data_IF_153423341261
#
_entry.id   IF_153423341261
#
_cell.length_a   1.000
_cell.length_b   1.000
_cell.length_c   1.000
_cell.angle_alpha   90.00
_cell.angle_beta   90.00
_cell.angle_gamma   90.00
#
_symmetry.space_group_name_H-M   'P 1'
#
loop_
_entity.id
_entity.type
_entity.pdbx_description
1 polymer ?
#
# COMPACT_ATOMS: atom_id res chain seq x y z
N UNK A 1 -19.48 8.63 -12.99
CA UNK A 1 -19.42 9.56 -12.32
C UNK A 1 -17.77 9.36 -12.42
N UNK A 2 -16.96 11.14 -12.47
CA UNK A 2 -16.01 11.11 -12.76
C UNK A 2 -15.49 11.66 -11.44
N UNK A 3 -14.56 11.17 -10.30
CA UNK A 3 -14.09 10.97 -8.91
C UNK A 3 -13.48 12.51 -9.12
N UNK A 4 -12.60 12.80 -10.22
CA UNK A 4 -11.87 14.08 -10.18
C UNK A 4 -12.77 15.37 -10.54
N UNK A 5 -13.76 15.00 -10.69
CA UNK A 5 -15.22 16.34 -10.80
C UNK A 5 -15.39 16.74 -9.61
N UNK A 6 -15.50 16.17 -8.10
CA UNK A 6 -15.16 16.48 -6.61
C UNK A 6 -13.97 17.39 -6.47
N UNK A 7 -14.05 18.75 -6.71
CA UNK A 7 -13.50 19.54 -6.34
C UNK A 7 -12.28 19.41 -4.87
N UNK A 8 -12.79 18.72 -3.95
CA UNK A 8 -12.17 18.36 -2.66
C UNK A 8 -11.47 16.86 -3.01
N UNK A 9 -11.84 15.65 -3.70
CA UNK A 9 -11.58 14.28 -3.79
C UNK A 9 -10.37 14.74 -4.88
N UNK A 10 -8.82 13.99 -4.11
CA UNK A 10 -8.22 13.50 -4.36
C UNK A 10 -7.42 12.24 -4.55
N UNK A 11 -6.83 11.49 -5.67
CA UNK A 11 -6.44 10.11 -5.54
C UNK A 11 -5.14 9.82 -4.66
N UNK A 12 -5.27 9.04 -3.64
CA UNK A 12 -4.11 8.36 -2.61
C UNK A 12 -3.87 7.27 -3.36
N UNK A 13 -2.48 7.15 -3.22
CA UNK A 13 -1.90 5.98 -3.51
C UNK A 13 -1.46 5.38 -2.13
N UNK A 14 -1.37 4.32 -2.00
CA UNK A 14 -0.87 3.46 -1.16
C UNK A 14 -0.41 2.24 -1.33
N UNK A 15 0.88 1.67 -0.83
CA UNK A 15 1.56 -0.20 -1.45
C UNK A 15 1.53 -0.37 -0.26
N UNK A 16 2.10 -1.90 -0.62
CA UNK A 16 2.53 -2.84 0.38
C UNK A 16 2.22 -4.35 -0.25
N UNK A 17 2.43 -4.72 1.00
CA UNK A 17 2.36 -6.77 0.82
C UNK A 17 1.11 -7.04 1.14
N UNK A 18 0.44 -6.62 2.22
CA UNK A 18 -0.72 -7.12 2.87
C UNK A 18 -0.81 -8.22 3.13
N UNK A 19 0.08 -9.62 3.38
CA UNK A 19 -0.02 -10.67 3.58
C UNK A 19 -1.22 -10.91 4.89
N UNK A 20 -0.75 -10.37 5.75
CA UNK A 20 -2.07 -10.62 7.16
C UNK A 20 -2.38 -8.90 7.47
N UNK A 21 -3.36 -8.98 7.08
CA UNK A 21 -4.41 -7.73 7.38
C UNK A 21 -4.59 -7.45 8.51
N UNK A 22 -4.25 -6.69 9.44
CA UNK A 22 -4.03 -6.60 11.28
C UNK A 22 -4.48 -4.66 11.86
N UNK A 23 -4.99 -4.13 12.53
CA UNK A 23 -5.06 -3.23 13.05
C UNK A 23 -4.27 -1.75 12.32
N UNK A 24 -2.77 -2.27 12.77
CA UNK A 24 -2.21 -1.47 12.19
C UNK A 24 -2.52 -0.89 10.50
N UNK A 25 -2.79 -2.12 9.66
CA UNK A 25 -3.14 -1.85 7.87
C UNK A 25 -4.49 -1.05 8.31
N UNK A 26 -5.44 -1.06 8.82
CA UNK A 26 -6.81 -0.97 8.85
C UNK A 26 -6.85 1.14 9.84
N UNK A 27 -5.79 1.15 10.51
CA UNK A 27 -5.71 2.76 10.81
C UNK A 27 -4.87 3.59 9.25
N UNK A 28 -3.41 2.76 8.93
CA UNK A 28 -2.73 3.30 7.74
C UNK A 28 -3.96 3.47 6.47
N UNK A 29 -4.80 2.86 6.42
CA UNK A 29 -5.44 2.62 5.36
C UNK A 29 -6.38 3.86 5.09
N UNK A 30 -6.84 3.99 6.72
CA UNK A 30 -8.27 5.14 6.98
C UNK A 30 -7.23 6.02 7.12
N UNK A 31 -6.13 6.43 7.47
CA UNK A 31 -5.50 7.76 7.48
C UNK A 31 -5.32 7.87 5.88
N UNK A 32 -4.74 7.33 4.77
CA UNK A 32 -4.57 7.35 3.44
C UNK A 32 -6.16 7.85 3.16
N UNK A 33 -7.13 7.28 3.55
CA UNK A 33 -7.95 7.35 2.83
C UNK A 33 -8.49 8.69 3.28
N UNK A 34 -8.80 9.54 4.38
CA UNK A 34 -8.80 10.76 4.82
C UNK A 34 -8.18 11.74 4.59
N UNK A 35 -6.95 11.55 4.02
CA UNK A 35 -5.69 12.88 3.26
C UNK A 35 -6.44 12.89 2.05
N UNK A 36 -7.15 12.36 1.16
CA UNK A 36 -7.88 12.60 -0.58
C UNK A 36 -9.48 12.64 -0.61
N UNK A 37 -10.09 11.29 0.26
CA UNK A 37 -11.27 10.70 -0.23
C UNK A 37 -11.58 9.33 -1.44
N UNK A 38 -10.48 9.23 -1.96
CA UNK A 38 -10.13 8.04 -2.91
C UNK A 38 -8.93 8.05 -2.50
N UNK A 39 -9.05 6.26 -2.40
CA UNK A 39 -7.98 5.39 -2.01
C UNK A 39 -7.83 4.45 -3.23
N UNK A 40 -6.48 4.27 -3.46
CA UNK A 40 -6.14 3.36 -4.91
C UNK A 40 -4.91 2.60 -4.03
N UNK A 41 -5.03 0.83 -3.34
CA UNK A 41 -3.83 0.39 -2.51
C UNK A 41 -3.62 -0.64 -4.08
N UNK A 42 -2.36 -0.15 -3.83
CA UNK A 42 -1.49 -1.39 -5.01
C UNK A 42 -0.43 -2.32 -3.77
N UNK A 43 -0.98 -3.79 -4.37
CA UNK A 43 -0.47 -5.06 -3.53
C UNK A 43 0.69 -5.32 -4.54
N UNK A 44 1.95 -5.66 -3.70
CA UNK A 44 3.21 -6.40 -4.15
C UNK A 44 2.78 -7.52 -4.77
N UNK A 45 3.74 -7.93 -5.98
CA UNK A 45 3.51 -9.37 -6.66
C UNK A 45 4.16 -10.24 -5.77
N UNK A 46 4.22 -11.25 -5.72
CA UNK A 46 4.30 -12.22 -4.95
C UNK A 46 6.04 -12.37 -5.29
N UNK A 47 6.89 -12.13 -6.65
CA UNK A 47 8.15 -11.62 -6.49
C UNK A 47 9.02 -10.57 -5.57
N UNK A 48 7.95 -9.64 -5.69
CA UNK A 48 8.17 -8.76 -4.80
C UNK A 48 8.31 -8.63 -3.44
N UNK A 49 6.97 -9.40 -3.08
CA UNK A 49 6.91 -9.68 -1.51
C UNK A 49 7.96 -10.79 -0.84
N UNK A 50 8.04 -11.63 -1.71
CA UNK A 50 9.19 -12.57 -1.84
C UNK A 50 10.70 -12.14 -1.24
N UNK A 51 10.95 -11.44 -2.04
CA UNK A 51 12.14 -10.11 -2.01
C UNK A 51 12.68 -9.24 -0.27
N UNK A 52 11.03 -8.71 -0.64
CA UNK A 52 11.06 -7.90 0.70
C UNK A 52 11.03 -8.51 2.27
N UNK A 53 10.49 -10.03 1.85
CA UNK A 53 10.08 -10.69 2.96
C UNK A 53 11.15 -11.67 3.23
N UNK A 54 11.99 -11.90 2.39
CA UNK A 54 12.89 -13.35 2.33
C UNK A 54 12.13 -14.30 2.34
N UNK A 55 10.91 -14.59 1.59
CA UNK A 55 10.10 -15.81 1.98
C UNK A 55 9.12 -15.88 1.23
N UNK A 56 7.66 -16.83 1.01
CA UNK A 56 6.79 -16.65 0.09
C UNK A 56 6.13 -15.98 0.97
N UNK A 57 4.64 -15.50 -0.10
CA UNK A 57 3.86 -14.61 1.22
C UNK A 57 2.91 -15.95 1.45
N UNK A 58 2.23 -15.96 2.52
CA UNK A 58 0.89 -16.86 2.79
C UNK A 58 0.01 -17.23 1.78
N UNK A 59 -0.17 -16.07 1.04
CA UNK A 59 -1.46 -15.77 0.27
C UNK A 59 -0.82 -14.92 -1.09
N UNK A 60 -1.12 -15.56 -2.51
CA UNK A 60 -0.78 -14.92 -3.30
C UNK A 60 -1.66 -13.93 -4.20
N UNK A 61 -0.66 -13.07 -4.52
CA UNK A 61 -1.24 -11.36 -4.88
C UNK A 61 -2.36 -11.56 -5.08
N UNK A 62 -2.98 -12.41 -6.35
CA UNK A 62 -4.42 -11.74 -6.10
C UNK A 62 -5.68 -11.70 -5.14
N UNK A 63 -5.26 -13.13 -4.45
CA UNK A 63 -6.27 -13.50 -2.93
C UNK A 63 -6.00 -11.71 -2.12
N UNK A 64 -4.51 -11.26 -1.68
CA UNK A 64 -4.22 -10.32 -0.79
C UNK A 64 -4.97 -9.15 -1.69
N UNK A 65 -4.54 -8.71 -2.98
CA UNK A 65 -5.32 -7.92 -3.79
C UNK A 65 -7.07 -7.78 -3.34
N UNK A 66 -7.91 -8.84 -3.63
CA UNK A 66 -8.84 -9.10 -3.06
C UNK A 66 -9.51 -9.30 -1.73
N UNK A 67 -8.56 -9.39 -0.74
CA UNK A 67 -8.86 -9.27 0.79
C UNK A 67 -8.91 -8.10 1.25
N UNK A 68 -7.83 -6.67 0.13
CA UNK A 68 -7.45 -5.62 0.54
C UNK A 68 -9.10 -5.15 0.08
N UNK A 69 -9.19 -4.99 -1.13
CA UNK A 69 -10.46 -4.62 -2.22
C UNK A 69 -11.79 -4.75 -1.25
N UNK A 70 -11.95 -5.82 -0.17
CA UNK A 70 -13.01 -5.82 0.21
C UNK A 70 -12.93 -4.47 1.92
N UNK A 71 -12.37 -4.24 2.11
CA UNK A 71 -12.30 -3.25 3.12
C UNK A 71 -13.38 -1.77 2.54
N UNK A 72 -13.31 -1.43 3.57
CA UNK A 72 -14.46 -0.47 3.47
C UNK A 72 -13.96 0.88 2.97
N UNK A 73 -12.97 1.33 3.14
CA UNK A 73 -12.12 2.55 3.23
C UNK A 73 -11.37 2.70 1.29
N UNK A 74 -11.13 1.57 0.86
CA UNK A 74 -10.61 0.83 0.13
C UNK A 74 -11.24 1.24 -1.38
N UNK A 75 -11.36 1.90 -2.26
CA UNK A 75 -11.65 2.13 -3.65
C UNK A 75 -11.54 1.58 -4.30
N UNK A 76 -10.16 1.08 -4.62
CA UNK A 76 -9.65 0.12 -5.82
C UNK A 76 -8.60 -0.60 -4.93
N UNK A 77 -8.07 -1.65 -5.03
CA UNK A 77 -7.08 -2.74 -4.84
C UNK A 77 -6.73 -3.27 -6.61
N UNK A 78 -5.17 -3.03 -6.59
CA UNK A 78 -4.49 -3.63 -7.61
C UNK A 78 -3.23 -4.48 -7.35
N UNK A 79 -3.09 -5.14 -8.03
CA UNK A 79 -1.88 -6.05 -8.44
C UNK A 79 -0.87 -4.57 -9.01
N UNK A 80 0.41 -3.93 -8.26
CA UNK A 80 1.36 -3.70 -8.57
C UNK A 80 2.29 -3.66 -10.09
N UNK A 81 3.15 -2.67 -10.25
CA UNK A 81 3.62 -3.42 -11.80
C UNK A 81 5.22 -4.17 -10.93
N UNK A 82 5.44 -5.03 -11.31
CA UNK A 82 6.34 -6.06 -10.74
C UNK A 82 7.64 -5.46 -10.92
N UNK A 83 8.13 -4.50 -11.93
CA UNK A 83 9.50 -4.39 -12.41
C UNK A 83 9.84 -2.84 -12.15
N UNK A 84 8.68 -1.92 -11.92
CA UNK A 84 8.66 -0.61 -11.92
C UNK A 84 7.78 0.06 -11.43
N UNK A 85 7.82 0.44 -10.20
CA UNK A 85 6.50 0.92 -9.51
C UNK A 85 6.43 2.29 -10.07
N UNK A 86 6.63 3.16 -10.63
CA UNK A 86 6.51 4.00 -11.57
C UNK A 86 5.61 3.93 -12.96
N UNK A 87 5.62 2.69 -13.53
CA UNK A 87 4.66 2.25 -14.13
C UNK A 87 3.12 2.08 -13.54
N UNK A 88 3.33 1.44 -12.19
CA UNK A 88 2.16 2.11 -11.53
C UNK A 88 1.73 3.49 -11.52
N UNK A 89 2.80 4.08 -10.93
CA UNK A 89 2.37 5.30 -10.73
C UNK A 89 1.69 6.10 -11.67
N UNK A 90 2.52 5.69 -12.97
CA UNK A 90 1.58 6.19 -14.39
C UNK A 90 0.22 6.32 -14.93
N UNK A 91 -0.15 4.88 -14.48
CA UNK A 91 -1.11 4.57 -14.64
C UNK A 91 -2.39 4.93 -13.82
N UNK A 92 -2.43 4.96 -12.08
CA UNK A 92 -3.46 5.53 -11.47
C UNK A 92 -3.00 7.49 -11.04
N UNK A 93 -1.94 7.83 -11.63
CA UNK A 93 -1.64 9.50 -12.21
C UNK A 93 -2.35 9.99 -10.42
N UNK A 94 -1.68 9.40 -9.32
CA UNK A 94 -2.09 9.97 -7.82
C UNK A 94 -2.07 11.33 -7.53
N UNK A 95 -2.91 12.01 -6.88
CA UNK A 95 -2.40 13.19 -5.85
C UNK A 95 -1.67 13.14 -4.91
N UNK A 96 -1.67 11.91 -4.01
CA UNK A 96 -1.00 12.15 -2.91
C UNK A 96 -0.41 10.52 -2.67
N UNK A 97 0.87 10.05 -2.70
CA UNK A 97 1.48 8.64 -2.82
C UNK A 97 1.62 9.06 -1.19
N UNK A 98 1.37 7.61 -0.14
CA UNK A 98 1.14 7.39 0.94
C UNK A 98 2.66 6.48 1.79
N UNK A 99 3.25 6.65 2.11
CA UNK A 99 4.29 5.78 2.59
C UNK A 99 4.39 5.21 4.32
N UNK A 100 3.81 4.11 4.60
CA UNK A 100 3.84 3.46 5.65
C UNK A 100 5.36 4.00 6.46
N UNK A 101 4.88 3.65 7.72
CA UNK A 101 6.35 4.17 8.73
C UNK A 101 7.56 3.25 8.24
N UNK A 102 7.36 1.66 8.13
CA UNK A 102 8.51 0.88 7.68
C UNK A 102 9.33 1.47 5.69
N UNK A 103 8.49 2.59 5.31
CA UNK A 103 9.01 2.67 3.91
C UNK A 103 9.52 4.23 4.02
N UNK A 104 9.59 4.92 5.02
CA UNK A 104 10.25 6.37 5.14
C UNK A 104 11.39 6.35 4.18
N UNK A 105 12.20 5.16 3.80
CA UNK A 105 13.57 5.26 3.01
C UNK A 105 13.58 5.13 1.88
N UNK A 106 12.25 5.01 1.25
CA UNK A 106 12.26 4.92 -0.07
C UNK A 106 11.32 7.06 -0.49
N UNK A 107 11.35 7.62 0.16
CA UNK A 107 10.82 8.93 -0.14
C UNK A 107 11.46 9.72 -0.96
N UNK A 108 12.75 9.69 -0.70
CA UNK A 108 13.31 10.14 -2.10
C UNK A 108 13.47 9.72 -3.10
N UNK A 109 13.77 8.35 -3.24
CA UNK A 109 13.63 7.48 -4.46
C UNK A 109 12.47 7.97 -5.25
N UNK A 110 11.09 7.85 -4.86
CA UNK A 110 9.52 7.71 -5.08
C UNK A 110 9.66 9.45 -5.78
N UNK A 111 9.76 10.19 -4.73
CA UNK A 111 10.25 11.74 -5.14
C UNK A 111 11.02 12.21 -6.33
N UNK A 112 11.76 11.50 -6.48
CA UNK A 112 12.99 11.52 -7.90
C UNK A 112 11.96 11.19 -9.11
N UNK A 113 11.49 9.83 -8.71
CA UNK A 113 10.72 9.32 -9.91
C UNK A 113 9.86 9.53 -10.76
N UNK A 114 9.16 10.28 -9.33
CA UNK A 114 7.69 11.53 -10.01
C UNK A 114 8.04 12.28 -10.52
N UNK A 115 8.95 12.78 -9.85
CA UNK A 115 9.82 14.17 -11.14
C UNK A 115 10.02 13.80 -12.23
N UNK A 116 10.88 12.53 -12.76
CA UNK A 116 10.73 12.49 -13.79
C UNK A 116 9.79 11.95 -14.47
N UNK A 117 9.26 11.66 -14.49
CA UNK A 117 7.93 11.10 -15.17
C UNK A 117 6.68 12.46 -15.01
N UNK A 118 6.91 13.47 -14.51
CA UNK A 118 6.67 14.69 -14.80
C UNK A 118 5.27 15.06 -14.22
N UNK A 119 5.28 13.89 -13.30
CA UNK A 119 4.25 13.75 -11.98
C UNK A 119 4.34 14.93 -10.45
N UNK A 120 3.40 15.83 -10.84
CA UNK A 120 3.59 16.33 -9.46
C UNK A 120 2.54 16.08 -8.15
N UNK A 121 3.35 15.10 -7.24
CA UNK A 121 3.04 14.11 -6.81
C UNK A 121 3.44 14.63 -4.96
N UNK A 122 2.42 14.51 -3.98
CA UNK A 122 2.81 15.10 -2.39
C UNK A 122 3.04 13.81 -2.23
N UNK A 123 4.28 13.46 -1.06
CA UNK A 123 4.23 12.29 -0.54
C UNK A 123 4.41 12.32 0.83
N UNK A 124 3.13 12.17 1.74
CA UNK A 124 2.73 11.86 3.15
C UNK A 124 3.33 10.52 3.78
N UNK A 125 4.19 11.24 4.89
CA UNK A 125 4.55 9.63 5.74
C UNK A 125 3.48 9.46 7.08
N UNK A 126 3.10 8.31 7.00
CA UNK A 126 2.19 8.20 8.58
C UNK A 126 3.26 7.53 8.99
N UNK A 127 2.99 7.90 10.11
CA UNK A 127 3.37 6.57 12.09
C UNK A 127 1.80 5.71 11.88
N UNK A 128 2.50 4.37 12.05
CA UNK A 128 1.75 3.75 13.18
C UNK A 128 1.44 4.25 14.11
N UNK A 129 0.19 4.10 15.03
CA UNK A 129 -0.11 4.23 16.37
C UNK A 129 0.32 2.97 17.28
N UNK A 130 0.42 2.00 16.65
CA UNK A 130 0.99 0.60 16.76
C UNK A 130 2.08 0.02 16.66
N UNK A 131 3.28 0.57 16.39
CA UNK A 131 4.47 0.08 15.39
C UNK A 131 4.73 -1.74 15.59
N UNK A 132 4.19 -1.77 16.76
CA UNK A 132 4.58 -3.37 17.08
C UNK A 132 3.39 -4.35 16.43
N UNK A 133 2.54 -3.62 16.03
CA UNK A 133 1.60 -4.69 15.18
C UNK A 133 2.05 -4.66 13.57
N UNK A 134 2.79 -5.62 13.41
CA UNK A 134 3.26 -5.56 11.96
C UNK A 134 2.63 -6.63 11.75
N UNK A 135 2.83 -7.55 10.39
CA UNK A 135 2.59 -8.80 9.69
C UNK A 135 3.93 -9.78 10.29
N UNK A 136 5.02 -9.55 10.29
CA UNK A 136 6.13 -10.03 10.54
C UNK A 136 6.07 -10.36 12.36
N UNK A 137 5.63 -9.00 13.60
CA UNK A 137 5.40 -9.61 14.29
C UNK A 137 4.52 -10.26 15.06
N UNK A 138 3.35 -9.84 14.04
CA UNK A 138 2.39 -11.77 14.28
C UNK A 138 2.48 -12.81 14.07
N UNK A 139 3.40 -12.72 13.25
CA UNK A 139 4.01 -14.27 12.65
C UNK A 139 4.99 -14.35 13.68
N UNK A 140 5.81 -13.42 14.49
CA UNK A 140 7.03 -13.84 15.48
C UNK A 140 6.27 -14.65 16.77
N UNK A 141 4.72 -13.83 16.95
CA UNK A 141 4.33 -14.11 18.36
C UNK A 141 3.58 -15.21 18.18
N UNK A 142 3.05 -15.90 16.95
CA UNK A 142 2.19 -16.70 16.94
C UNK A 142 2.67 -18.04 16.39
N UNK A 143 3.28 -17.39 15.72
CA UNK A 143 4.94 -18.68 15.05
C UNK A 143 3.94 -19.42 13.87
N UNK A 144 4.20 -21.05 14.10
CA UNK A 144 4.06 -22.30 13.01
C UNK A 144 1.82 -22.44 13.10
N UNK A 145 1.36 -21.61 14.16
CA UNK A 145 0.24 -21.88 14.36
C UNK A 145 -0.22 -21.08 13.25
N UNK A 146 -0.28 -19.87 12.71
CA UNK A 146 -0.96 -18.90 11.79
C UNK A 146 -0.38 -19.56 10.21
N UNK A 147 0.86 -20.18 10.36
CA UNK A 147 1.47 -20.55 8.70
C UNK A 147 0.64 -22.11 8.97
N UNK A 148 -0.12 -22.89 9.78
CA UNK A 148 -0.71 -23.77 10.00
C UNK A 148 -2.17 -24.09 9.79
N UNK A 149 -2.37 -22.35 9.59
CA UNK A 149 -4.05 -22.56 9.02
C UNK A 149 -4.02 -22.67 7.38
#
# INVERSE_FOLDING_TARGET
>A
MDLKKSSTKKIVLAGGVFDIIHPGHIHTLNAAKALGGVLVVAIATDKTAQKMKKRPPLHNQELRRELVSCLSMVDNAIVGHEDNIFETVKAIKPDIIVLGYDQIHQEQFISDGCKRINLDVEIVRLQSPVPHLSSSEIEKKYGKDIHGL
#
